data_IF_676637136253
#
_entry.id   IF_676637136253
#
_cell.length_a   1.000
_cell.length_b   1.000
_cell.length_c   1.000
_cell.angle_alpha   90.00
_cell.angle_beta   90.00
_cell.angle_gamma   90.00
#
_symmetry.space_group_name_H-M   'P 1'
#
loop_
_entity.id
_entity.type
_entity.pdbx_description
1 polymer ?
#
# COMPACT_ATOMS: atom_id res chain seq x y z
N UNK A 1 16.63 -23.00 -1.22
CA UNK A 1 17.74 -23.91 -2.37
C UNK A 1 18.68 -22.90 -2.50
N UNK A 2 19.87 -22.45 -2.07
CA UNK A 2 20.81 -20.92 -2.80
C UNK A 2 20.56 -20.92 -4.63
N UNK A 3 20.75 -22.62 -5.59
CA UNK A 3 20.39 -22.77 -6.97
C UNK A 3 19.27 -22.45 -7.08
N UNK A 4 18.13 -22.71 -6.51
CA UNK A 4 16.67 -22.25 -7.05
C UNK A 4 16.50 -20.19 -6.86
N UNK A 5 17.05 -19.72 -5.67
CA UNK A 5 17.21 -18.98 -5.89
C UNK A 5 18.26 -17.99 -6.72
N UNK A 6 18.89 -18.67 -7.11
CA UNK A 6 19.73 -17.84 -8.02
C UNK A 6 19.53 -18.17 -9.34
N UNK A 7 18.93 -19.32 -9.55
CA UNK A 7 17.74 -19.53 -10.80
C UNK A 7 16.38 -18.20 -11.20
N UNK A 8 16.28 -18.29 -10.35
CA UNK A 8 14.98 -17.69 -10.06
C UNK A 8 15.32 -16.16 -10.43
N UNK A 9 16.84 -15.47 -9.46
CA UNK A 9 16.98 -14.41 -9.46
C UNK A 9 17.47 -13.50 -11.33
N UNK A 10 18.41 -14.98 -12.00
CA UNK A 10 18.67 -14.75 -13.18
C UNK A 10 17.10 -14.32 -14.00
N UNK A 11 16.43 -15.06 -13.81
CA UNK A 11 15.09 -14.84 -15.05
C UNK A 11 14.74 -13.16 -14.71
N UNK A 12 15.41 -12.41 -13.65
CA UNK A 12 15.24 -10.78 -13.91
C UNK A 12 16.05 -10.37 -15.11
N UNK A 13 16.68 -10.60 -15.79
CA UNK A 13 18.23 -9.96 -16.04
C UNK A 13 17.06 -9.56 -17.74
N UNK A 14 16.68 -10.18 -18.28
CA UNK A 14 15.82 -9.82 -19.52
C UNK A 14 15.02 -9.37 -19.74
N UNK A 15 14.11 -9.32 -18.29
CA UNK A 15 12.85 -8.95 -18.11
C UNK A 15 13.15 -7.96 -17.52
N UNK A 16 14.22 -7.39 -16.72
CA UNK A 16 14.61 -5.86 -16.34
C UNK A 16 15.16 -4.67 -17.66
N UNK A 17 15.92 -5.59 -18.95
CA UNK A 17 16.44 -4.87 -19.73
C UNK A 17 15.42 -4.46 -20.41
N UNK A 18 13.87 -5.03 -20.54
CA UNK A 18 12.84 -4.21 -20.97
C UNK A 18 12.80 -2.40 -20.60
N UNK A 19 13.38 -2.28 -19.83
CA UNK A 19 13.19 -0.58 -19.53
C UNK A 19 11.90 -1.12 -18.10
N UNK A 20 11.48 -1.72 -17.34
CA UNK A 20 11.28 -1.94 -16.28
C UNK A 20 11.78 -1.75 -15.10
N UNK A 21 11.03 -0.98 -14.10
CA UNK A 21 11.93 -0.47 -12.67
C UNK A 21 11.28 -1.15 -11.56
N UNK A 22 10.17 -1.92 -11.40
CA UNK A 22 9.68 -2.41 -10.83
C UNK A 22 8.87 -4.10 -11.11
N UNK A 23 8.79 -4.67 -10.07
CA UNK A 23 8.18 -6.22 -10.22
C UNK A 23 6.87 -6.48 -9.15
N UNK A 24 5.84 -7.19 -9.46
CA UNK A 24 4.94 -7.77 -8.58
C UNK A 24 4.79 -9.03 -9.01
N UNK A 25 5.17 -9.92 -7.51
CA UNK A 25 4.98 -10.90 -7.30
C UNK A 25 3.59 -11.50 -6.79
N UNK A 26 2.77 -11.64 -7.57
CA UNK A 26 1.35 -11.95 -7.52
C UNK A 26 1.03 -13.28 -7.45
N UNK A 27 0.57 -13.91 -6.75
CA UNK A 27 -0.55 -15.33 -6.61
C UNK A 27 0.48 -16.08 -5.82
N UNK A 28 1.39 -15.67 -4.91
CA UNK A 28 2.81 -16.39 -4.62
C UNK A 28 2.53 -16.84 -2.99
N UNK A 29 0.99 -17.02 -2.63
CA UNK A 29 0.73 -18.30 -1.29
C UNK A 29 1.38 -19.66 -1.67
N UNK A 30 1.33 -20.21 -2.75
CA UNK A 30 1.19 -19.91 -3.85
C UNK A 30 -0.48 -20.15 -4.05
N UNK A 31 -1.01 -19.30 -4.99
CA UNK A 31 -2.61 -19.58 -5.10
C UNK A 31 -2.71 -21.09 -6.60
N UNK A 32 -3.56 -21.68 -6.66
CA UNK A 32 -3.05 -22.85 -7.40
C UNK A 32 -5.07 -22.87 -8.07
N UNK A 33 -4.93 -22.53 -8.79
CA UNK A 33 -6.38 -22.88 -9.83
C UNK A 33 -6.19 -24.32 -10.67
N UNK A 34 -6.89 -25.17 -9.99
CA UNK A 34 -7.16 -25.85 -10.60
C UNK A 34 -8.75 -26.51 -11.44
N UNK A 35 -8.68 -26.11 -12.65
CA UNK A 35 -10.54 -26.54 -12.92
C UNK A 35 -11.11 -27.64 -13.34
N UNK A 36 -9.64 -28.94 -13.22
CA UNK A 36 -10.56 -30.20 -13.40
C UNK A 36 -10.86 -30.82 -12.50
N UNK A 37 -10.78 -29.76 -10.87
CA UNK A 37 -11.22 -29.66 -9.85
C UNK A 37 -13.03 -29.25 -9.48
N UNK A 38 -13.70 -29.98 -8.86
CA UNK A 38 -15.19 -29.49 -8.70
C UNK A 38 -14.63 -28.02 -7.68
N UNK A 39 -15.31 -26.90 -7.56
CA UNK A 39 -14.90 -25.73 -7.13
C UNK A 39 -15.08 -26.04 -5.65
N UNK A 40 -15.89 -27.11 -5.19
CA UNK A 40 -16.34 -27.26 -3.66
C UNK A 40 -14.85 -27.71 -2.92
N UNK A 41 -14.23 -28.29 -4.08
CA UNK A 41 -13.02 -29.78 -3.50
C UNK A 41 -11.46 -28.66 -3.76
N UNK A 42 -11.75 -27.50 -4.36
CA UNK A 42 -10.61 -26.90 -4.58
C UNK A 42 -9.88 -25.74 -2.98
N UNK A 43 -8.26 -26.51 -2.75
CA UNK A 43 -8.03 -25.74 -1.76
C UNK A 43 -7.43 -24.37 -1.94
N UNK A 44 -7.47 -23.82 -3.06
CA UNK A 44 -6.90 -22.37 -3.55
C UNK A 44 -5.75 -21.91 -3.62
N UNK A 45 -4.73 -23.33 -3.00
CA UNK A 45 -3.32 -23.23 -2.72
C UNK A 45 -2.29 -24.51 -3.13
N UNK A 46 -0.79 -24.41 -3.34
CA UNK A 46 -0.55 -25.48 -3.84
C UNK A 46 -0.97 -26.98 -2.36
N UNK A 47 -0.88 -28.07 -2.99
CA UNK A 47 -1.01 -29.31 -1.67
C UNK A 47 -1.20 -29.35 -0.55
N UNK A 48 -1.07 -29.32 0.92
CA UNK A 48 -0.41 -29.51 1.42
C UNK A 48 1.09 -30.42 1.62
N UNK A 49 0.61 -31.68 0.99
CA UNK A 49 1.09 -32.71 0.91
C UNK A 49 2.80 -32.54 -0.12
N UNK A 50 2.57 -31.64 -0.97
CA UNK A 50 3.65 -31.41 -2.05
C UNK A 50 4.70 -31.84 -1.34
N UNK A 51 6.04 -32.56 -1.78
CA UNK A 51 7.06 -32.17 -1.07
C UNK A 51 8.03 -31.39 -1.78
N UNK A 52 8.62 -31.06 -0.66
CA UNK A 52 10.01 -29.59 -0.85
C UNK A 52 11.21 -30.36 -0.74
N UNK A 53 12.08 -30.21 -1.49
CA UNK A 53 13.61 -31.29 -1.34
C UNK A 53 13.89 -30.95 -0.37
N UNK A 54 14.03 -29.13 0.07
CA UNK A 54 14.96 -28.61 0.96
C UNK A 54 16.05 -28.29 0.49
N UNK A 55 17.18 -27.39 1.36
CA UNK A 55 18.43 -27.21 0.97
C UNK A 55 18.86 -25.93 1.49
N UNK A 56 19.93 -25.61 1.72
CA UNK A 56 20.52 -24.50 2.67
C UNK A 56 20.25 -24.94 3.98
N UNK A 57 19.42 -24.14 4.84
CA UNK A 57 19.38 -24.32 6.16
C UNK A 57 18.40 -25.18 6.10
N UNK A 58 17.39 -25.69 5.23
CA UNK A 58 15.72 -25.54 5.16
C UNK A 58 15.53 -27.12 4.91
N UNK A 59 15.33 -28.17 5.73
CA UNK A 59 15.20 -29.36 5.76
C UNK A 59 14.08 -29.67 4.31
N UNK A 60 14.41 -30.98 3.96
CA UNK A 60 13.26 -31.10 2.72
C UNK A 60 11.77 -32.23 3.53
N UNK A 61 10.57 -31.37 3.06
CA UNK A 61 9.25 -31.49 3.80
C UNK A 61 8.35 -31.00 3.18
N UNK A 62 6.95 -31.64 3.28
CA UNK A 62 5.83 -31.12 2.95
C UNK A 62 5.54 -29.86 2.87
N UNK A 63 4.55 -29.16 1.91
CA UNK A 63 4.35 -27.70 2.04
C UNK A 63 3.91 -27.17 2.96
N UNK A 64 2.73 -27.85 3.77
CA UNK A 64 2.64 -27.48 4.79
C UNK A 64 3.50 -27.20 5.90
N UNK A 65 4.82 -27.40 5.83
CA UNK A 65 5.87 -26.43 6.67
C UNK A 65 6.76 -25.12 5.83
N UNK A 66 6.14 -25.02 4.48
CA UNK A 66 6.87 -23.59 3.90
C UNK A 66 5.93 -23.39 3.57
N UNK A 67 4.64 -23.37 3.66
CA UNK A 67 3.26 -22.57 2.98
C UNK A 67 3.18 -21.36 3.40
N UNK A 68 3.90 -20.75 4.95
CA UNK A 68 3.66 -19.14 5.11
C UNK A 68 4.84 -18.57 4.52
N UNK A 69 6.02 -19.19 4.89
CA UNK A 69 7.29 -18.96 4.19
C UNK A 69 7.52 -18.54 2.65
N UNK A 70 7.30 -19.17 2.05
CA UNK A 70 6.77 -19.15 0.36
C UNK A 70 6.90 -17.95 -0.03
N UNK A 71 5.99 -16.87 -0.33
CA UNK A 71 6.08 -15.90 -1.15
C UNK A 71 7.22 -15.20 0.07
N UNK A 72 7.50 -14.94 1.15
CA UNK A 72 8.49 -13.92 1.25
C UNK A 72 10.17 -14.49 0.96
N UNK A 73 10.16 -15.96 0.72
CA UNK A 73 11.38 -16.50 0.31
C UNK A 73 11.69 -16.25 -1.47
N UNK A 74 10.38 -16.00 -2.27
CA UNK A 74 10.13 -15.66 -3.48
C UNK A 74 10.30 -14.23 -3.53
N UNK A 75 10.06 -13.19 -2.76
CA UNK A 75 10.11 -11.94 -2.92
C UNK A 75 11.42 -11.43 -2.63
N UNK A 76 12.57 -12.02 -1.68
CA UNK A 76 13.78 -12.05 -1.06
C UNK A 76 14.99 -12.66 -2.29
N UNK A 77 14.16 -13.86 -3.08
CA UNK A 77 15.38 -13.89 -4.69
C UNK A 77 14.68 -12.86 -5.34
N UNK A 78 13.40 -12.41 -5.67
CA UNK A 78 13.30 -11.35 -6.39
C UNK A 78 14.17 -10.07 -6.20
N UNK A 79 14.33 -9.44 -5.08
CA UNK A 79 14.76 -8.69 -4.39
C UNK A 79 16.43 -8.67 -5.00
N UNK A 80 16.82 -9.60 -4.69
CA UNK A 80 18.57 -10.11 -4.79
C UNK A 80 18.62 -10.13 -6.77
N UNK A 81 17.53 -10.69 -7.48
CA UNK A 81 17.31 -10.34 -8.87
C UNK A 81 17.84 -9.21 -9.12
N UNK A 82 16.87 -8.68 -9.03
CA UNK A 82 17.21 -7.09 -9.40
C UNK A 82 18.31 -6.04 -9.10
N UNK A 83 18.68 -6.28 -7.81
CA UNK A 83 20.08 -6.26 -7.40
C UNK A 83 21.40 -6.31 -7.77
N UNK A 84 21.20 -7.11 -8.46
CA UNK A 84 22.53 -7.88 -9.47
C UNK A 84 22.25 -7.19 -10.48
N UNK A 85 21.13 -6.87 -11.12
CA UNK A 85 20.63 -6.74 -12.73
C UNK A 85 20.96 -4.51 -12.36
N UNK A 86 20.34 -4.10 -11.63
CA UNK A 86 20.74 -2.65 -11.78
C UNK A 86 20.73 -2.50 -10.20
N UNK A 87 22.30 -2.72 -9.33
CA UNK A 87 22.73 -2.22 -8.34
C UNK A 87 22.93 -0.94 -7.63
N UNK A 88 22.82 -0.08 -8.82
CA UNK A 88 22.53 1.46 -8.41
C UNK A 88 21.03 2.09 -8.36
N UNK A 89 20.05 0.96 -8.10
CA UNK A 89 18.88 1.58 -8.06
C UNK A 89 18.30 0.59 -7.14
N UNK A 90 17.25 1.31 -6.05
CA UNK A 90 16.51 0.89 -5.03
C UNK A 90 15.17 0.09 -5.93
N UNK A 91 15.44 -1.58 -5.54
CA UNK A 91 14.19 -2.40 -6.12
C UNK A 91 12.74 -1.73 -5.53
N UNK A 92 12.03 -1.65 -6.59
CA UNK A 92 10.43 -1.91 -6.00
C UNK A 92 9.87 -3.00 -6.00
N UNK A 93 9.20 -3.51 -5.31
CA UNK A 93 8.79 -4.72 -5.12
C UNK A 93 7.56 -4.71 -4.53
N UNK A 94 6.36 -5.21 -5.13
CA UNK A 94 4.66 -5.22 -4.56
C UNK A 94 4.48 -7.14 -4.50
N UNK A 95 4.07 -7.28 -3.29
CA UNK A 95 3.76 -8.92 -3.05
C UNK A 95 3.05 -8.93 -2.26
N UNK A 96 1.56 -10.47 -2.76
CA UNK A 96 0.64 -10.33 -2.18
C UNK A 96 0.52 -10.98 -1.11
N UNK A 97 1.46 -12.15 -0.89
CA UNK A 97 2.10 -13.07 0.17
C UNK A 97 3.21 -12.60 0.80
N UNK A 98 3.29 -12.79 2.05
CA UNK A 98 4.57 -12.67 2.57
C UNK A 98 4.18 -13.26 4.10
N UNK A 99 5.03 -13.20 4.63
CA UNK A 99 5.43 -13.36 6.40
C UNK A 99 6.31 -12.25 7.07
N UNK A 100 5.95 -11.97 8.20
CA UNK A 100 7.17 -11.17 9.21
C UNK A 100 8.29 -11.18 8.65
N UNK A 101 8.86 -9.74 8.39
CA UNK A 101 10.08 -10.02 7.38
C UNK A 101 10.72 -9.35 6.23
N UNK A 102 8.70 -9.82 5.67
CA UNK A 102 9.51 -9.55 3.86
C UNK A 102 8.93 -8.31 3.84
N UNK A 103 8.73 -7.30 4.70
CA UNK A 103 8.61 -5.90 4.52
C UNK A 103 10.17 -5.03 4.27
N UNK A 104 11.10 -5.64 4.83
CA UNK A 104 12.49 -5.57 3.99
C UNK A 104 12.96 -5.31 3.29
N UNK A 105 11.93 -5.85 2.01
CA UNK A 105 12.08 -6.04 0.45
C UNK A 105 11.29 -5.66 -0.18
N UNK A 106 9.84 -5.53 0.05
CA UNK A 106 8.77 -5.32 -0.94
C UNK A 106 7.73 -4.49 0.18
N UNK A 107 6.98 -4.01 -0.83
CA UNK A 107 5.77 -3.47 -0.74
C UNK A 107 4.31 -4.38 -0.78
N UNK A 108 3.31 -4.23 0.05
CA UNK A 108 2.13 -5.28 0.12
C UNK A 108 0.72 -3.75 -0.34
N UNK A 109 -0.43 -5.04 -0.43
CA UNK A 109 -1.98 -4.35 -0.68
C UNK A 109 -2.49 -5.47 -0.07
N UNK A 110 -3.84 -4.59 0.27
CA UNK A 110 -4.41 -5.55 1.48
C UNK A 110 -5.75 -6.78 0.48
N UNK A 111 -5.32 -6.95 -0.66
CA UNK A 111 -5.51 -7.84 -2.26
C UNK A 111 -7.03 -8.03 -2.49
N UNK A 112 -8.01 -8.34 -3.03
CA UNK A 112 -8.97 -8.52 -4.02
C UNK A 112 -9.93 -7.73 -3.81
N UNK A 113 -10.10 -6.28 -2.81
CA UNK A 113 -11.69 -5.69 -2.49
C UNK A 113 -12.61 -5.47 -3.50
N UNK A 114 -13.50 -5.20 -2.93
CA UNK A 114 -14.42 -4.61 -3.18
C UNK A 114 -14.70 -3.80 -3.62
N UNK A 115 -15.38 -2.39 -4.88
CA UNK A 115 -15.60 -1.26 -5.03
C UNK A 115 -17.13 -1.24 -4.27
N UNK A 116 -16.92 -1.18 -2.85
CA UNK A 116 -18.16 -0.60 -1.92
C UNK A 116 -17.67 -0.05 -1.01
N UNK A 117 -18.47 1.18 -0.66
CA UNK A 117 -18.53 1.87 0.61
C UNK A 117 -17.67 1.23 2.30
N UNK A 118 -18.56 -0.22 2.51
CA UNK A 118 -18.10 -1.02 3.50
C UNK A 118 -16.40 -1.55 3.38
N UNK A 119 -15.59 -1.43 1.80
CA UNK A 119 -14.56 -2.13 1.72
C UNK A 119 -13.63 -0.48 2.17
N UNK A 120 -14.16 0.51 1.16
CA UNK A 120 -13.41 1.88 1.25
C UNK A 120 -13.23 2.11 2.56
N UNK A 121 -13.94 2.02 3.44
CA UNK A 121 -13.94 2.24 5.35
C UNK A 121 -13.28 1.57 5.75
N UNK A 122 -13.39 0.05 5.61
CA UNK A 122 -12.52 -1.07 6.04
C UNK A 122 -10.89 -0.80 5.87
N UNK A 123 -10.93 0.03 4.57
CA UNK A 123 -9.68 -0.09 4.31
C UNK A 123 -8.10 0.79 5.27
N UNK A 124 -9.34 1.55 5.85
CA UNK A 124 -8.60 2.73 7.47
C UNK A 124 -8.25 1.72 8.43
N UNK A 125 -8.72 1.28 8.71
CA UNK A 125 -8.27 -0.15 9.90
C UNK A 125 -7.15 -0.97 9.39
N UNK A 126 -7.61 -1.64 8.32
CA UNK A 126 -6.84 -2.83 7.46
C UNK A 126 -4.93 -1.92 7.25
N UNK A 127 -5.19 -1.07 6.75
CA UNK A 127 -3.82 0.00 6.61
C UNK A 127 -3.20 0.15 8.14
N UNK A 128 -3.66 0.65 8.36
CA UNK A 128 -2.80 0.96 9.98
C UNK A 128 -2.70 -0.68 10.90
N UNK A 129 -3.16 -1.55 10.94
CA UNK A 129 -3.22 -2.45 11.09
C UNK A 129 -2.13 -3.37 10.55
N UNK A 130 -1.92 -3.18 9.11
CA UNK A 130 -0.75 -3.98 8.71
C UNK A 130 0.63 -2.97 9.07
N UNK A 131 0.24 -1.94 8.71
CA UNK A 131 1.55 -0.84 9.52
C UNK A 131 1.88 -0.81 11.31
N UNK A 132 1.07 -1.21 11.89
CA UNK A 132 1.36 -2.13 13.24
C UNK A 132 2.20 -3.33 13.39
N UNK A 133 1.73 -4.51 12.13
CA UNK A 133 2.42 -5.12 12.25
C UNK A 133 3.60 -5.08 11.20
N UNK A 134 4.45 -3.66 11.34
CA UNK A 134 5.78 -3.96 10.72
C UNK A 134 5.37 -3.46 8.93
N UNK A 135 4.59 -3.42 8.59
CA UNK A 135 4.13 -3.36 6.88
C UNK A 135 4.15 -2.06 7.00
N UNK A 136 5.15 -1.20 7.01
CA UNK A 136 4.82 0.25 6.60
C UNK A 136 4.09 0.41 5.29
N UNK A 137 4.52 0.20 4.10
CA UNK A 137 4.66 0.46 2.76
C UNK A 137 3.33 -0.46 2.39
N UNK A 138 2.17 -0.19 2.46
CA UNK A 138 1.11 -0.81 2.52
C UNK A 138 0.01 0.52 1.75
N UNK A 139 -0.88 -0.64 1.15
CA UNK A 139 -2.20 0.43 1.19
C UNK A 139 -3.61 -0.72 0.49
N UNK A 140 -4.72 -0.04 -0.02
CA UNK A 140 -6.08 -0.93 -1.00
C UNK A 140 -5.64 -0.60 -2.41
N UNK A 141 -6.26 -0.84 -2.89
CA UNK A 141 -6.93 -0.85 -4.04
C UNK A 141 -7.85 0.40 -4.27
N UNK A 142 -7.64 1.38 -4.95
CA UNK A 142 -7.95 2.23 -4.58
C UNK A 142 -9.45 2.17 -5.99
N UNK A 143 -10.48 2.40 -5.17
CA UNK A 143 -11.84 2.22 -6.12
C UNK A 143 -12.10 0.76 -6.40
N UNK A 144 -11.46 -0.12 -5.15
CA UNK A 144 -12.09 -1.62 -5.58
C UNK A 144 -11.16 -2.02 -6.48
N UNK A 145 -11.00 -3.14 -6.09
CA UNK A 145 -10.54 -4.18 -7.37
C UNK A 145 -11.54 -5.33 -8.03
N UNK A 146 -12.87 -5.87 -6.96
CA UNK A 146 -13.82 -6.79 -7.70
C UNK A 146 -15.18 -5.28 -7.79
N UNK A 147 -15.48 -5.79 -8.90
CA UNK A 147 -16.81 -4.73 -9.17
C UNK A 147 -16.42 -3.53 -9.96
N UNK A 148 -17.82 -3.14 -10.40
CA UNK A 148 -18.07 -1.52 -11.22
C UNK A 148 -18.20 -0.37 -9.67
N UNK A 149 -16.89 0.51 -10.09
CA UNK A 149 -17.18 1.31 -8.67
C UNK A 149 -17.72 2.68 -9.76
N UNK A 150 -18.52 3.85 -9.04
CA UNK A 150 -19.41 4.60 -9.31
C UNK A 150 -18.40 5.76 -9.33
N UNK A 151 -18.89 7.42 -9.45
CA UNK A 151 -17.83 8.32 -9.52
C UNK A 151 -18.04 9.00 -8.07
N UNK A 152 -19.54 8.47 -7.05
CA UNK A 152 -18.68 8.91 -5.78
C UNK A 152 -17.92 8.23 -5.22
N UNK A 153 -18.01 7.15 -5.30
CA UNK A 153 -17.12 5.69 -4.24
C UNK A 153 -16.14 6.04 -4.94
N UNK A 154 -15.84 6.50 -6.15
CA UNK A 154 -14.10 6.86 -6.81
C UNK A 154 -13.79 8.27 -6.39
N UNK A 155 -14.13 9.16 -6.40
CA UNK A 155 -13.80 10.55 -5.46
C UNK A 155 -13.34 10.59 -4.13
N UNK A 156 -14.51 9.86 -3.31
CA UNK A 156 -14.12 9.40 -1.76
C UNK A 156 -12.76 8.59 -1.67
N UNK A 157 -12.94 7.42 -2.48
CA UNK A 157 -11.65 6.56 -2.21
C UNK A 157 -10.63 7.37 -2.90
N UNK A 158 -9.96 7.89 -3.62
CA UNK A 158 -9.21 8.61 -3.99
C UNK A 158 -8.86 10.18 -3.16
N UNK A 159 -9.75 10.80 -3.00
CA UNK A 159 -9.88 11.91 -1.89
C UNK A 159 -8.54 11.49 -0.38
N UNK A 160 -9.10 10.44 0.16
CA UNK A 160 -8.57 10.11 1.15
C UNK A 160 -6.97 8.77 0.78
N UNK A 161 -7.16 7.98 0.12
CA UNK A 161 -6.07 7.50 -0.68
C UNK A 161 -4.47 7.66 -1.05
N UNK A 162 -4.56 8.98 -1.22
CA UNK A 162 -3.69 9.81 -1.98
C UNK A 162 -2.68 10.07 -0.56
N UNK A 163 -2.94 9.60 0.42
CA UNK A 163 -2.34 9.81 1.48
C UNK A 163 -2.00 8.51 2.43
N UNK A 164 -2.41 7.46 1.14
CA UNK A 164 -1.85 5.84 1.95
C UNK A 164 -0.11 5.67 1.70
N UNK A 165 0.21 5.13 2.52
CA UNK A 165 1.94 4.96 1.84
C UNK A 165 2.06 4.09 0.77
N UNK A 166 0.97 3.13 0.38
CA UNK A 166 1.38 2.60 -1.06
C UNK A 166 -0.40 2.87 -1.88
N UNK A 167 -0.48 3.80 -2.97
CA UNK A 167 -1.39 4.57 -3.72
C UNK A 167 -1.48 4.12 -5.04
N UNK A 168 -2.19 2.97 -5.00
CA UNK A 168 -3.05 2.40 -6.64
C UNK A 168 -4.31 2.53 -6.81
N UNK A 169 -4.47 2.83 -8.10
CA UNK A 169 -5.71 2.65 -8.62
C UNK A 169 -5.61 0.76 -9.59
N UNK A 170 -6.36 0.07 -8.82
CA UNK A 170 -6.14 -1.06 -9.49
C UNK A 170 -7.74 -1.60 -9.62
N UNK A 171 -7.98 -2.72 -11.16
CA UNK A 171 -9.18 -3.54 -11.04
C UNK A 171 -8.98 -4.17 -11.91
N UNK A 172 -9.83 -5.65 -11.62
CA UNK A 172 -9.69 -6.83 -12.43
C UNK A 172 -10.55 -6.63 -13.94
N UNK A 173 -9.98 -7.45 -14.87
CA UNK A 173 -10.50 -7.19 -15.81
C UNK A 173 -12.21 -7.64 -16.29
N UNK A 174 -12.57 -6.48 -16.60
CA UNK A 174 -14.20 -6.71 -17.25
C UNK A 174 -14.95 -5.81 -16.24
N UNK A 175 -14.21 -5.15 -15.28
CA UNK A 175 -15.03 -4.23 -14.82
C UNK A 175 -14.43 -2.53 -15.30
N UNK A 176 -15.38 -1.54 -14.60
CA UNK A 176 -15.18 -0.49 -15.47
C UNK A 176 -13.69 0.34 -15.58
N UNK A 177 -14.04 1.42 -16.44
CA UNK A 177 -12.25 2.23 -16.25
C UNK A 177 -12.39 3.22 -14.86
N UNK A 178 -11.05 2.96 -14.66
CA UNK A 178 -11.17 3.53 -12.95
C UNK A 178 -10.24 4.51 -13.09
N UNK A 179 -9.80 5.41 -14.80
CA UNK A 179 -8.44 6.22 -14.55
C UNK A 179 -9.49 7.19 -13.71
N UNK A 180 -8.44 8.36 -13.64
CA UNK A 180 -9.16 9.99 -12.88
C UNK A 180 -9.77 10.51 -13.83
N UNK A 181 -9.93 10.66 -15.28
CA UNK A 181 -10.82 11.16 -16.21
C UNK A 181 -11.67 10.32 -16.53
N UNK A 182 -12.44 8.73 -16.28
CA UNK A 182 -13.56 8.01 -16.63
C UNK A 182 -14.84 8.50 -16.30
N UNK A 183 -14.65 9.14 -15.43
CA UNK A 183 -15.96 9.25 -14.47
C UNK A 183 -16.39 10.74 -14.97
N UNK A 184 -15.78 11.89 -15.88
CA UNK A 184 -15.75 12.80 -16.61
C UNK A 184 -15.45 13.91 -15.63
N UNK A 185 -15.56 15.30 -15.91
CA UNK A 185 -14.87 16.42 -15.89
C UNK A 185 -14.80 17.02 -14.61
N UNK A 186 -15.60 17.12 -13.79
CA UNK A 186 -16.02 17.44 -12.38
C UNK A 186 -15.17 16.24 -11.56
N UNK A 187 -15.60 15.11 -11.97
CA UNK A 187 -14.39 13.84 -11.07
C UNK A 187 -13.19 13.95 -11.34
N UNK A 188 -12.40 14.72 -13.03
CA UNK A 188 -11.42 14.29 -13.14
C UNK A 188 -10.41 15.72 -12.62
N UNK A 189 -11.14 17.04 -11.92
CA UNK A 189 -10.81 18.04 -11.51
C UNK A 189 -10.40 17.52 -9.41
N UNK A 190 -11.67 16.95 -9.00
CA UNK A 190 -11.76 16.22 -7.67
C UNK A 190 -10.17 15.65 -7.74
N UNK A 191 -9.75 14.41 -8.81
CA UNK A 191 -8.91 13.62 -8.82
C UNK A 191 -7.60 14.09 -9.43
N UNK A 192 -7.72 15.41 -9.95
CA UNK A 192 -5.97 15.98 -10.01
C UNK A 192 -6.06 17.04 -8.63
N UNK A 193 -6.87 17.37 -7.72
CA UNK A 193 -6.40 18.13 -6.66
C UNK A 193 -6.16 16.75 -5.77
N UNK A 194 -6.50 15.85 -5.47
CA UNK A 194 -5.79 14.58 -4.78
C UNK A 194 -4.24 14.19 -4.98
N UNK A 195 -4.21 14.13 -6.39
CA UNK A 195 -3.17 14.02 -7.17
C UNK A 195 -2.13 14.63 -6.38
N UNK A 196 -2.04 15.71 -6.58
CA UNK A 196 -1.00 17.38 -6.23
C UNK A 196 -0.97 17.49 -5.21
N UNK A 197 -1.91 17.04 -4.30
CA UNK A 197 -1.54 17.15 -2.68
C UNK A 197 -1.03 15.76 -2.18
N UNK A 198 -0.73 14.88 -2.99
CA UNK A 198 0.02 13.85 -2.76
C UNK A 198 1.81 13.94 -3.20
N UNK A 199 1.29 14.74 -4.24
CA UNK A 199 2.63 15.11 -4.89
C UNK A 199 3.50 16.28 -4.18
N UNK A 200 2.90 17.34 -3.64
CA UNK A 200 2.94 18.02 -2.73
C UNK A 200 3.81 17.40 -1.59
N UNK A 201 3.30 16.53 -1.02
CA UNK A 201 3.51 15.94 -0.03
C UNK A 201 5.16 14.66 0.11
N UNK A 202 5.14 14.42 -0.97
CA UNK A 202 6.54 13.15 -1.32
C UNK A 202 7.45 13.77 -0.85
N UNK A 203 7.89 15.28 -0.33
CA UNK A 203 8.75 15.31 0.36
C UNK A 203 8.80 14.29 2.04
N UNK A 204 7.63 15.11 2.65
CA UNK A 204 7.11 13.90 3.89
C UNK A 204 7.14 12.82 3.97
N UNK A 205 6.14 12.19 2.77
CA UNK A 205 6.50 10.77 2.45
C UNK A 205 8.11 10.16 2.23
N UNK A 206 8.74 10.56 1.80
CA UNK A 206 10.06 10.18 1.90
C UNK A 206 10.49 10.11 3.19
N UNK A 207 10.47 11.24 3.94
CA UNK A 207 10.80 11.43 5.21
C UNK A 207 10.26 10.32 6.46
N UNK A 208 9.27 10.02 6.21
CA UNK A 208 8.14 8.97 6.64
C UNK A 208 9.01 7.75 6.78
N UNK A 209 9.22 6.83 5.52
CA UNK A 209 9.67 5.94 5.14
C UNK A 209 11.07 6.06 5.22
N UNK A 210 11.65 7.14 5.32
CA UNK A 210 13.42 6.67 6.40
C UNK A 210 12.82 6.23 7.38
N UNK A 211 12.00 7.52 8.58
CA UNK A 211 12.06 7.12 9.62
C UNK A 211 11.36 5.59 9.92
N UNK A 212 10.60 5.05 9.41
CA UNK A 212 9.98 3.62 9.19
C UNK A 212 11.16 2.46 8.84
N UNK A 213 12.23 3.01 8.09
CA UNK A 213 12.82 2.49 7.83
C UNK A 213 14.53 1.86 8.96
N UNK A 214 14.43 3.24 9.56
CA UNK A 214 15.48 2.93 11.32
C UNK A 214 14.36 2.86 12.42
N UNK A 215 13.35 2.77 12.52
CA UNK A 215 12.36 2.43 13.63
C UNK A 215 11.55 1.65 13.35
N UNK A 216 10.83 1.47 12.32
CA UNK A 216 10.31 0.36 12.22
C UNK A 216 8.82 0.81 12.48
N UNK A 217 8.54 1.82 13.15
CA UNK A 217 7.49 2.91 12.94
C UNK A 217 7.08 3.11 11.45
N UNK A 218 5.39 2.81 11.82
CA UNK A 218 4.24 3.02 10.45
C UNK A 218 4.10 4.34 9.83
N UNK A 219 4.03 4.42 8.73
CA UNK A 219 4.05 5.74 7.63
C UNK A 219 2.64 6.46 8.19
N UNK A 220 2.17 5.34 8.09
CA UNK A 220 0.26 5.32 8.43
C UNK A 220 -0.02 5.27 9.47
N UNK A 221 -0.70 5.95 10.82
CA UNK A 221 -0.71 5.92 12.27
C UNK A 221 -2.01 5.86 12.65
N UNK A 222 -2.30 5.00 14.02
CA UNK A 222 -3.67 5.34 14.68
C UNK A 222 -3.41 6.37 15.36
N UNK A 223 -4.79 7.24 15.98
CA UNK A 223 -4.58 8.72 16.42
C UNK A 223 -4.59 8.38 17.37
N UNK A 224 -4.40 7.01 18.31
CA UNK A 224 -3.74 7.18 19.69
C UNK A 224 -2.26 7.18 20.04
N UNK A 225 -1.50 7.39 18.71
CA UNK A 225 -0.21 7.68 19.16
C UNK A 225 -0.09 8.93 19.72
N UNK A 226 -0.68 10.10 18.79
CA UNK A 226 -0.83 11.89 19.38
C UNK A 226 -0.48 11.84 20.99
N UNK A 227 -1.90 10.42 21.89
CA UNK A 227 -1.95 10.49 22.92
C UNK A 227 -2.32 9.07 23.51
N UNK A 228 -1.15 8.46 23.57
CA UNK A 228 -1.36 6.73 23.92
C UNK A 228 -2.12 6.54 25.51
N UNK A 229 -2.33 7.78 26.55
CA UNK A 229 -2.52 7.77 27.73
C UNK A 229 -4.43 8.53 27.52
N UNK A 230 -5.05 8.71 26.32
CA UNK A 230 -6.41 9.15 26.18
C UNK A 230 -7.34 7.33 25.23
N UNK A 231 -8.08 7.41 26.12
CA UNK A 231 -8.35 5.51 25.71
C UNK A 231 -9.60 6.18 24.90
N UNK A 232 -9.95 7.39 24.65
CA UNK A 232 -10.78 7.56 23.74
C UNK A 232 -10.64 7.56 22.48
N UNK A 233 -9.21 7.73 21.67
CA UNK A 233 -8.45 7.52 20.63
C UNK A 233 -7.97 5.78 20.01
N UNK A 234 -8.73 5.04 21.26
CA UNK A 234 -8.08 3.58 20.80
C UNK A 234 -9.30 2.78 20.34
N UNK A 235 -10.40 3.31 20.49
CA UNK A 235 -11.58 2.73 18.85
C UNK A 235 -11.52 3.53 17.97
N UNK A 236 -10.52 4.75 17.49
CA UNK A 236 -11.14 5.62 16.45
C UNK A 236 -10.24 4.62 15.19
N UNK A 237 -11.09 4.49 14.05
CA UNK A 237 -10.87 3.59 12.91
C UNK A 237 -11.34 4.52 11.47
N UNK A 238 -11.89 5.79 11.39
CA UNK A 238 -12.36 6.75 10.68
C UNK A 238 -10.54 7.24 10.15
N UNK A 239 -10.08 7.97 11.19
CA UNK A 239 -9.25 9.09 10.70
C UNK A 239 -7.89 8.61 11.27
N UNK A 240 -6.96 8.79 11.04
CA UNK A 240 -5.44 8.99 11.14
C UNK A 240 -4.20 9.91 11.02
N UNK A 241 -3.06 9.43 11.50
CA UNK A 241 -1.81 9.89 11.48
C UNK A 241 -1.19 10.12 10.38
N UNK A 242 -0.75 10.59 9.86
CA UNK A 242 0.66 10.58 8.79
C UNK A 242 1.84 11.35 9.19
N UNK A 243 2.43 9.87 10.37
CA UNK A 243 4.03 10.32 11.37
C UNK A 243 3.19 11.24 12.08
N UNK A 244 3.77 11.74 13.15
CA UNK A 244 3.64 12.23 14.40
C UNK A 244 2.70 13.67 14.39
N UNK A 245 2.83 14.02 12.76
CA UNK A 245 2.54 15.91 12.09
C UNK A 245 1.50 15.88 11.84
N UNK A 246 0.63 15.26 10.92
CA UNK A 246 -0.52 15.44 9.75
C UNK A 246 -1.10 14.41 10.29
N UNK A 247 -2.60 15.04 10.74
CA UNK A 247 -3.76 13.87 11.23
C UNK A 247 -4.56 14.48 9.42
N UNK A 248 -4.91 12.92 8.97
CA UNK A 248 -5.64 13.23 8.27
C UNK A 248 -7.23 12.52 8.11
N UNK A 249 -8.25 13.73 8.08
CA UNK A 249 -9.88 12.67 8.53
C UNK A 249 -10.44 12.38 7.38
N UNK A 250 -10.58 11.63 6.86
CA UNK A 250 -11.33 11.02 5.09
C UNK A 250 -12.95 11.69 5.11
N UNK A 251 -13.51 11.92 4.02
CA UNK A 251 -14.44 12.85 3.47
C UNK A 251 -15.84 12.19 4.33
N UNK A 252 -15.59 10.75 4.27
CA UNK A 252 -16.66 10.02 4.72
C UNK A 252 -16.19 9.39 5.87
N UNK A 253 -15.74 10.12 6.64
CA UNK A 253 -15.31 10.19 8.32
C UNK A 253 -16.90 10.74 9.03
N UNK A 254 -17.20 9.99 10.10
CA UNK A 254 -18.75 10.28 10.60
C UNK A 254 -18.01 10.38 12.14
N UNK A 255 -17.86 11.60 12.76
CA UNK A 255 -18.09 12.03 14.14
C UNK A 255 -16.68 11.08 14.77
N UNK A 256 -15.21 11.41 14.08
CA UNK A 256 -14.23 10.90 14.44
C UNK A 256 -13.82 11.58 15.77
N UNK A 257 -13.43 10.43 16.34
CA UNK A 257 -12.84 11.13 17.47
C UNK A 257 -11.45 11.59 17.46
N UNK A 258 -10.96 12.79 17.90
CA UNK A 258 -9.73 13.55 17.33
C UNK A 258 -8.47 13.72 18.88
N UNK A 259 -7.53 13.50 18.76
CA UNK A 259 -6.87 13.87 19.46
C UNK A 259 -6.72 15.31 20.24
N UNK A 260 -6.58 15.52 21.45
CA UNK A 260 -6.57 16.80 22.10
C UNK A 260 -5.40 17.83 22.08
N UNK A 261 -4.95 18.61 22.01
CA UNK A 261 -4.09 19.94 21.42
C UNK A 261 -4.44 20.58 20.27
N UNK A 262 -3.56 21.12 19.96
CA UNK A 262 -3.32 22.32 18.75
C UNK A 262 -3.34 21.68 17.41
N UNK A 263 -4.48 21.80 16.63
CA UNK A 263 -3.99 20.88 15.18
C UNK A 263 -4.88 22.32 14.23
N UNK A 264 -4.48 22.92 13.25
CA UNK A 264 -4.13 23.58 13.28
C UNK A 264 -4.72 23.39 11.38
N UNK A 265 -5.56 23.95 10.44
CA UNK A 265 -6.23 23.26 9.08
C UNK A 265 -4.98 23.75 8.42
N UNK A 266 -4.32 22.33 7.82
CA UNK A 266 -3.35 22.43 6.36
C UNK A 266 -3.47 22.27 4.91
N UNK A 267 -3.43 23.46 4.47
CA UNK A 267 -3.83 23.05 3.42
C UNK A 267 -2.85 23.12 1.99
N UNK A 268 -2.59 22.37 1.14
CA UNK A 268 -1.83 21.85 0.12
C UNK A 268 -2.11 22.88 -0.91
N UNK A 269 -3.52 22.76 -1.64
CA UNK A 269 -3.70 22.53 -2.98
C UNK A 269 -4.66 23.98 -2.52
N UNK A 270 -4.84 25.18 -3.32
CA UNK A 270 -5.88 26.36 -3.68
C UNK A 270 -7.47 25.67 -3.70
N UNK A 271 -8.26 25.85 -3.13
CA UNK A 271 -9.55 25.24 -3.56
C UNK A 271 -9.81 24.21 -2.86
N UNK A 272 -8.87 23.01 -2.05
CA UNK A 272 -9.00 22.15 -1.42
C UNK A 272 -10.47 21.54 -0.62
N UNK A 273 -10.24 22.61 -0.16
CA UNK A 273 -11.66 22.49 1.41
C UNK A 273 -13.19 23.00 0.81
N UNK A 274 -12.99 23.73 -0.54
CA UNK A 274 -14.51 23.42 -1.31
C UNK A 274 -14.98 22.00 -2.04
N UNK A 275 -13.88 20.95 -2.14
CA UNK A 275 -14.14 20.15 -2.73
C UNK A 275 -14.53 18.89 -1.49
N UNK A 276 -16.06 18.45 -1.74
CA UNK A 276 -16.63 17.77 -0.37
C UNK A 276 -15.83 16.26 -0.72
N UNK A 277 -15.19 15.89 -1.32
CA UNK A 277 -14.57 14.88 -1.64
C UNK A 277 -13.26 14.27 -0.87
N UNK A 278 -12.49 15.67 -0.69
CA UNK A 278 -11.12 15.95 -0.15
C UNK A 278 -11.13 15.47 1.25
N UNK A 279 -10.42 14.93 2.24
CA UNK A 279 -9.99 14.46 3.19
C UNK A 279 -9.20 16.11 3.92
N UNK A 280 -9.44 16.21 5.23
CA UNK A 280 -9.27 16.89 5.71
C UNK A 280 -8.04 17.19 6.59
N UNK A 281 -6.91 18.17 5.88
CA UNK A 281 -6.12 17.64 6.99
C UNK A 281 -5.78 18.93 8.00
N UNK A 282 -5.11 17.96 8.67
CA UNK A 282 -4.79 18.94 10.22
C UNK A 282 -2.96 18.87 10.66
N UNK A 283 -2.36 20.09 10.23
CA UNK A 283 -1.04 19.94 10.89
C UNK A 283 -0.78 20.01 12.72
N UNK A 284 -0.06 19.34 13.29
CA UNK A 284 -0.07 19.77 14.91
C UNK A 284 1.18 21.05 15.39
N UNK A 285 0.20 21.71 16.05
CA UNK A 285 0.97 23.22 16.35
C UNK A 285 2.27 22.76 16.89
N UNK A 286 3.25 23.59 16.30
CA UNK A 286 5.24 23.39 16.60
C UNK A 286 5.64 22.59 15.52
N UNK A 287 4.79 21.87 14.37
CA UNK A 287 5.51 20.45 13.38
C UNK A 287 5.62 21.76 12.56
N UNK A 288 6.31 20.76 11.70
CA UNK A 288 7.36 21.43 10.53
C UNK A 288 6.89 19.88 9.49
N UNK A 289 6.44 20.46 8.02
CA UNK A 289 6.39 19.35 7.22
C UNK A 289 6.62 19.71 5.72
N UNK A 290 7.89 19.24 5.30
CA UNK A 290 8.36 19.30 4.31
C UNK A 290 7.54 18.78 3.24
N UNK A 291 7.16 20.58 2.06
CA UNK A 291 6.89 20.29 1.26
C UNK A 291 7.19 20.41 -0.12
N UNK A 292 6.67 19.88 -1.28
CA UNK A 292 7.53 20.27 -2.62
C UNK A 292 6.81 20.82 -3.70
N UNK A 293 7.01 21.12 -4.43
CA UNK A 293 6.06 21.57 -6.28
C UNK A 293 5.58 20.34 -6.41
N UNK A 294 4.06 20.67 -7.27
CA UNK A 294 3.62 19.63 -8.04
C UNK A 294 4.54 19.28 -9.19
N UNK A 295 5.04 18.12 -9.59
CA UNK A 295 6.03 17.77 -10.45
C UNK A 295 5.21 16.35 -11.10
N UNK A 296 5.90 16.36 -12.57
CA UNK A 296 5.57 15.35 -13.36
C UNK A 296 6.33 14.13 -13.12
N UNK A 297 7.41 14.61 -12.58
CA UNK A 297 8.63 12.93 -12.34
C UNK A 297 9.40 13.74 -11.11
N UNK A 298 9.94 13.06 -10.19
CA UNK A 298 10.60 12.88 -9.75
C UNK A 298 12.20 13.26 -9.83
N UNK A 299 12.49 13.24 -10.88
CA UNK A 299 13.63 13.34 -11.75
C UNK A 299 13.77 14.88 -12.15
N UNK A 300 12.54 15.41 -12.13
CA UNK A 300 12.81 17.17 -11.96
C UNK A 300 13.37 17.88 -10.71
N UNK A 301 14.54 18.19 -10.99
CA UNK A 301 15.40 18.81 -9.91
C UNK A 301 14.20 20.16 -9.26
N UNK A 302 13.51 19.67 -8.41
CA UNK A 302 12.68 19.94 -7.25
C UNK A 302 12.86 20.02 -5.66
N UNK A 303 13.90 19.34 -5.12
CA UNK A 303 13.93 19.26 -3.75
C UNK A 303 15.01 20.33 -3.69
#
# INVERSE_FOLDING_TARGET
MPKAREWWSNLYKDFLALGIDGVWNDMNEPAVTDDDIPEENRIGTMPYDTPHRGGGNLPAGPHLLYHNAYGRLMVEASYEGIMKVNPEKRPFLLTRAGLLGYQRYAATWTGDNWAGWDHLKLSVPMSITLGLSGQAFNGPDIGGFLNNTDADLWAHWLGFGVFLPFARGHACAGTNDKEPWAFGEAIENTSRIALERRYRLLPYFYTLFYEAHKTGVPVMEPVFFADPKDLRLRSEQQAFLLGDNVLVIPAFAENPVLPYGIWENMTLIYGEYSDKYQAKLKIKGGSIVPVGKVIQSTTENSF
#
